data_IF_397813262288
#
_entry.id   IF_397813262288
#
_cell.length_a   1.000
_cell.length_b   1.000
_cell.length_c   1.000
_cell.angle_alpha   90.00
_cell.angle_beta   90.00
_cell.angle_gamma   90.00
#
_symmetry.space_group_name_H-M   'P 1'
#
loop_
_entity.id
_entity.type
_entity.pdbx_description
1 polymer ?
#
# COMPACT_ATOMS: atom_id res chain seq x y z
N UNK A 1 -4.27 -30.48 20.83
CA UNK A 1 -4.84 -30.12 19.78
C UNK A 1 -4.10 -28.98 19.41
N UNK A 2 -2.82 -29.01 18.38
CA UNK A 2 -2.59 -27.88 17.65
C UNK A 2 -3.25 -27.34 17.03
N UNK A 3 -3.57 -26.09 17.14
CA UNK A 3 -4.08 -24.68 16.67
C UNK A 3 -3.55 -24.75 14.88
N UNK A 4 -4.02 -25.46 13.99
CA UNK A 4 -3.41 -24.94 12.81
C UNK A 4 -3.88 -23.34 13.02
N UNK A 5 -2.45 -22.15 12.27
CA UNK A 5 -2.32 -20.82 12.16
C UNK A 5 -2.82 -20.94 10.83
N UNK A 6 -4.14 -20.61 10.50
CA UNK A 6 -4.66 -20.69 8.92
C UNK A 6 -3.63 -19.82 8.48
N UNK A 7 -2.81 -19.83 7.36
CA UNK A 7 -1.95 -19.34 6.48
C UNK A 7 -2.97 -18.53 6.12
N UNK A 8 -3.19 -17.22 6.53
CA UNK A 8 -4.22 -16.32 6.01
C UNK A 8 -3.77 -15.91 4.43
N UNK A 9 -4.24 -16.45 3.45
CA UNK A 9 -4.12 -16.06 2.00
C UNK A 9 -3.83 -14.21 1.94
N UNK A 10 -2.72 -13.69 2.13
CA UNK A 10 -2.57 -12.76 1.75
C UNK A 10 -2.95 -12.30 0.57
N UNK A 11 -3.98 -11.51 -0.07
CA UNK A 11 -4.75 -11.35 -1.12
C UNK A 11 -4.15 -9.70 -1.45
N UNK A 12 -2.86 -9.75 -2.20
CA UNK A 12 -2.03 -8.56 -2.60
C UNK A 12 -2.84 -7.72 -3.06
N UNK A 13 -3.18 -7.98 -4.49
CA UNK A 13 -4.53 -7.42 -5.42
C UNK A 13 -5.72 -6.56 -4.79
N UNK A 14 -6.63 -7.06 -3.80
CA UNK A 14 -7.29 -6.95 -2.57
C UNK A 14 -6.91 -5.26 -1.50
N UNK A 15 -5.89 -5.72 -1.15
CA UNK A 15 -5.01 -4.37 -0.65
C UNK A 15 -4.58 -3.65 -1.21
N UNK A 16 -4.07 -3.79 -2.96
CA UNK A 16 -3.51 -2.50 -3.46
C UNK A 16 -5.25 -2.09 -4.55
N UNK A 17 -5.80 -1.09 -4.47
CA UNK A 17 -6.69 -0.75 -5.14
C UNK A 17 -5.78 0.03 -6.17
N UNK A 18 -6.52 0.19 -7.25
CA UNK A 18 -5.79 1.13 -8.39
C UNK A 18 -6.20 2.70 -8.08
N UNK A 19 -5.30 3.59 -7.94
CA UNK A 19 -5.76 5.14 -8.25
C UNK A 19 -5.69 5.17 -9.79
N UNK A 20 -7.03 5.11 -10.54
CA UNK A 20 -7.11 6.03 -11.42
C UNK A 20 -6.85 7.35 -11.57
N UNK A 21 -6.32 7.72 -12.73
CA UNK A 21 -5.67 9.17 -12.89
C UNK A 21 -7.56 10.30 -13.96
N UNK A 22 -8.11 10.93 -12.61
CA UNK A 22 -8.63 11.80 -13.17
C UNK A 22 -8.31 13.24 -13.55
N UNK A 23 -8.61 13.55 -15.19
CA UNK A 23 -7.87 14.92 -15.30
C UNK A 23 -8.62 16.15 -14.70
N UNK A 24 -9.58 15.91 -14.47
CA UNK A 24 -10.38 16.98 -13.40
C UNK A 24 -10.01 17.08 -12.16
N UNK A 25 -8.92 16.50 -11.40
CA UNK A 25 -8.15 16.41 -9.94
C UNK A 25 -7.27 17.17 -10.72
N UNK A 26 -6.74 18.30 -9.83
CA UNK A 26 -5.23 18.60 -9.96
C UNK A 26 -4.40 18.28 -9.65
N UNK A 27 -3.29 18.39 -10.13
CA UNK A 27 -2.08 17.31 -10.39
C UNK A 27 -1.09 17.45 -9.14
N UNK A 28 -1.39 19.18 -8.12
CA UNK A 28 -0.54 18.96 -6.75
C UNK A 28 -1.14 17.74 -5.97
N UNK A 29 -3.10 17.21 -6.01
CA UNK A 29 -3.52 16.44 -5.43
C UNK A 29 -2.60 14.93 -5.39
N UNK A 30 -2.50 14.80 -6.81
CA UNK A 30 -1.90 13.18 -7.09
C UNK A 30 -0.36 13.32 -6.29
N UNK A 31 0.39 14.62 -6.21
CA UNK A 31 1.56 14.74 -5.64
C UNK A 31 1.36 14.08 -4.16
N UNK A 32 0.53 15.12 -3.39
CA UNK A 32 -0.05 14.67 -2.05
C UNK A 32 -0.59 13.64 -1.58
N UNK A 33 -1.30 12.71 -2.65
CA UNK A 33 -1.36 11.48 -2.66
C UNK A 33 -0.02 10.57 -2.63
N UNK A 34 0.71 10.82 -3.42
CA UNK A 34 2.23 10.05 -3.34
C UNK A 34 2.49 10.36 -2.57
N UNK A 35 2.98 11.53 -1.65
CA UNK A 35 3.96 11.95 -0.49
C UNK A 35 3.03 11.23 0.63
N UNK A 36 2.06 10.73 0.20
CA UNK A 36 1.41 10.34 1.85
C UNK A 36 1.88 8.83 1.97
N UNK A 37 1.46 8.32 1.01
CA UNK A 37 2.19 7.19 0.55
C UNK A 37 3.73 6.58 0.60
N UNK A 38 4.21 6.84 0.23
CA UNK A 38 6.06 6.78 0.89
C UNK A 38 6.43 7.13 2.33
N UNK A 39 5.22 8.23 3.15
CA UNK A 39 5.32 8.61 4.59
C UNK A 39 4.89 7.21 5.30
N UNK A 40 3.63 6.62 4.64
CA UNK A 40 3.07 5.12 5.53
C UNK A 40 4.38 4.13 5.22
N UNK A 41 4.33 4.20 3.72
CA UNK A 41 5.94 3.27 3.51
C UNK A 41 6.96 3.20 4.60
N UNK A 42 7.24 4.25 4.68
CA UNK A 42 8.58 4.79 6.01
C UNK A 42 8.46 3.70 7.06
N UNK A 43 6.68 4.21 7.96
CA UNK A 43 6.26 3.66 9.31
C UNK A 43 6.38 2.12 8.62
N UNK A 44 5.69 1.37 7.55
CA UNK A 44 6.20 0.13 7.70
C UNK A 44 7.54 -0.32 7.79
N UNK A 45 7.98 0.30 6.90
CA UNK A 45 9.78 0.36 7.47
C UNK A 45 10.61 0.31 8.51
N UNK A 46 10.20 1.20 9.63
CA UNK A 46 10.61 1.47 10.46
C UNK A 46 10.22 -0.07 11.36
N UNK A 47 8.81 -0.04 11.46
CA UNK A 47 8.12 -1.45 11.74
C UNK A 47 8.83 -2.58 11.60
N UNK A 48 9.43 -3.33 10.30
CA UNK A 48 9.80 -4.63 10.07
C UNK A 48 8.86 -5.18 9.30
N UNK A 49 7.73 -4.38 9.06
CA UNK A 49 6.42 -4.94 8.50
C UNK A 49 6.59 -4.83 6.41
N UNK A 50 7.36 -5.63 6.05
CA UNK A 50 7.56 -6.40 4.78
C UNK A 50 6.37 -6.18 3.62
N UNK A 51 5.24 -7.07 4.23
CA UNK A 51 4.41 -6.98 3.46
C UNK A 51 3.70 -5.56 3.01
N UNK A 52 3.46 -5.05 4.17
CA UNK A 52 2.92 -3.68 4.27
C UNK A 52 3.28 -2.53 3.43
N UNK A 53 4.46 -3.26 3.89
CA UNK A 53 5.45 -1.97 3.02
C UNK A 53 5.88 -2.23 1.34
N UNK A 54 6.08 -3.57 1.24
CA UNK A 54 5.70 -3.76 -0.43
C UNK A 54 4.34 -3.14 -1.01
N UNK A 55 2.99 -3.96 -0.30
CA UNK A 55 1.50 -2.89 -0.53
C UNK A 55 1.66 -1.54 -1.18
N UNK A 56 2.15 -0.83 0.16
CA UNK A 56 2.46 0.72 -0.35
C UNK A 56 3.49 1.04 -1.58
N UNK A 57 4.35 0.35 -1.29
CA UNK A 57 5.18 0.73 -2.75
C UNK A 57 4.24 0.27 -3.76
N UNK A 58 3.55 -0.99 -3.87
CA UNK A 58 3.03 -1.38 -5.17
C UNK A 58 1.85 0.02 -5.42
N UNK A 59 1.59 0.68 -4.48
CA UNK A 59 0.45 1.68 -4.34
C UNK A 59 1.34 3.24 -5.01
N UNK A 60 2.33 3.10 -4.99
CA UNK A 60 3.15 4.68 -5.45
C UNK A 60 3.44 3.78 -6.79
N UNK A 61 3.84 2.80 -7.32
CA UNK A 61 4.63 2.26 -8.76
C UNK A 61 3.36 2.36 -9.73
N UNK A 62 1.78 1.83 -9.48
CA UNK A 62 0.90 1.92 -10.42
C UNK A 62 0.34 3.20 -10.95
#
# INVERSE_FOLDING_TARGET
MMTRSSSGQINIAARTKKLDVDNRIALKIYYRIADNVLKQADIFRAEGDVIDLYVMLLRFSR
#
